data_IF_340638962918
#
_entry.id   IF_340638962918
#
_cell.length_a   1.000
_cell.length_b   1.000
_cell.length_c   1.000
_cell.angle_alpha   90.00
_cell.angle_beta   90.00
_cell.angle_gamma   90.00
#
_symmetry.space_group_name_H-M   'P 1'
#
loop_
_entity.id
_entity.type
_entity.pdbx_description
1 polymer ?
#
# COMPACT_ATOMS: atom_id res chain seq x y z
N UNK A 1 -4.75 -5.27 -2.60
CA UNK A 1 -3.97 -6.39 -2.19
C UNK A 1 -2.59 -5.65 -1.23
N UNK A 2 -2.15 -6.99 -0.60
CA UNK A 2 -1.03 -6.51 0.11
C UNK A 2 0.48 -7.46 0.26
N UNK A 3 1.53 -6.28 -0.07
CA UNK A 3 2.39 -7.39 0.15
C UNK A 3 3.36 -7.39 1.34
N UNK A 4 4.14 -8.48 2.01
CA UNK A 4 4.93 -8.58 3.39
C UNK A 4 6.13 -9.28 3.18
N UNK A 5 7.01 -8.46 4.22
CA UNK A 5 8.80 -8.82 3.65
C UNK A 5 9.30 -8.34 4.53
N UNK A 6 10.58 -9.20 5.05
CA UNK A 6 11.45 -8.66 5.92
C UNK A 6 11.97 -7.25 5.17
N UNK A 7 12.77 -6.52 5.96
CA UNK A 7 13.68 -5.66 5.83
C UNK A 7 14.40 -6.02 4.84
N UNK A 8 14.88 -4.72 3.76
CA UNK A 8 15.44 -5.46 2.64
C UNK A 8 15.12 -6.54 1.60
N UNK A 9 13.98 -6.76 1.75
CA UNK A 9 13.41 -8.02 0.54
C UNK A 9 12.50 -7.35 -1.14
N UNK A 10 12.73 -6.46 -0.99
CA UNK A 10 12.55 -5.57 -1.93
C UNK A 10 11.07 -5.32 -2.02
N UNK A 11 10.21 -5.02 -0.90
CA UNK A 11 8.99 -4.42 -0.80
C UNK A 11 8.50 -3.22 -2.08
N UNK A 12 10.08 -1.73 -1.58
CA UNK A 12 9.67 -0.96 -1.99
C UNK A 12 9.90 -1.18 -3.62
N UNK A 13 10.79 -2.29 -3.80
CA UNK A 13 11.12 -2.11 -5.41
C UNK A 13 9.93 -2.54 -6.34
N UNK A 14 9.39 -3.97 -5.27
CA UNK A 14 8.14 -4.69 -6.06
C UNK A 14 6.67 -3.35 -6.01
N UNK A 15 6.62 -2.63 -4.93
CA UNK A 15 5.00 -1.13 -5.33
C UNK A 15 5.85 -0.28 -6.43
N UNK A 16 7.02 -0.11 -6.52
CA UNK A 16 7.68 0.69 -7.94
C UNK A 16 7.11 0.08 -9.36
N UNK A 17 7.88 -1.46 -9.31
CA UNK A 17 7.40 -1.86 -10.35
C UNK A 17 5.67 -2.18 -10.42
N UNK A 18 4.75 -2.57 -9.38
CA UNK A 18 3.22 -2.27 -9.87
C UNK A 18 3.14 -1.10 -10.40
N UNK A 19 3.25 -0.17 -9.98
CA UNK A 19 2.95 1.57 -10.47
C UNK A 19 3.57 1.57 -11.95
N UNK A 20 4.65 1.39 -12.58
CA UNK A 20 5.19 1.90 -13.61
C UNK A 20 4.46 0.49 -14.15
N UNK A 21 4.41 -0.46 -14.05
CA UNK A 21 4.37 -1.75 -15.18
C UNK A 21 2.22 -1.34 -15.15
N UNK A 22 1.58 -0.51 -14.60
CA UNK A 22 0.09 0.11 -14.75
C UNK A 22 0.54 1.17 -15.30
N UNK A 23 1.25 2.35 -14.78
CA UNK A 23 1.73 3.36 -15.63
C UNK A 23 1.58 3.36 -17.18
N UNK A 24 2.69 2.27 -17.36
CA UNK A 24 3.22 1.87 -18.94
C UNK A 24 1.96 1.59 -19.94
N UNK A 25 1.12 0.57 -19.14
CA UNK A 25 0.22 0.15 -20.09
C UNK A 25 -1.05 0.97 -20.29
N UNK A 26 -1.83 2.11 -19.17
CA UNK A 26 -2.72 2.91 -19.36
C UNK A 26 -2.60 4.15 -19.25
N UNK A 27 -3.25 4.89 -19.88
CA UNK A 27 -3.08 6.16 -20.02
C UNK A 27 -3.26 6.78 -18.16
N UNK A 28 -2.85 8.21 -18.35
CA UNK A 28 -3.33 8.80 -16.84
C UNK A 28 -4.82 9.36 -16.80
N UNK A 29 -5.60 8.98 -17.89
CA UNK A 29 -7.15 9.66 -17.88
C UNK A 29 -7.66 8.39 -17.24
N UNK A 30 -7.04 6.96 -17.67
CA UNK A 30 -7.80 5.43 -17.09
C UNK A 30 -6.67 4.77 -15.52
N UNK A 31 -5.75 5.34 -15.44
CA UNK A 31 -5.28 4.89 -14.31
C UNK A 31 -4.03 6.35 -13.27
N UNK A 32 -4.78 6.37 -11.80
CA UNK A 32 -4.37 7.10 -11.13
C UNK A 32 -3.87 6.92 -9.76
N UNK A 33 -2.29 7.15 -9.43
CA UNK A 33 -1.69 6.60 -8.52
C UNK A 33 -1.62 7.96 -7.57
N UNK A 34 -2.07 7.21 -5.63
CA UNK A 34 -1.63 7.95 -4.27
C UNK A 34 -0.70 7.37 -3.96
N UNK A 35 0.52 8.17 -3.47
CA UNK A 35 1.69 7.16 -3.04
C UNK A 35 1.89 7.88 -1.68
N UNK A 36 1.69 7.03 -0.51
CA UNK A 36 2.18 7.01 0.96
C UNK A 36 3.62 6.30 0.86
N UNK A 37 4.52 6.75 1.16
CA UNK A 37 6.36 6.57 1.93
C UNK A 37 6.50 6.90 3.14
N UNK A 38 6.32 5.59 3.97
CA UNK A 38 6.74 5.49 5.31
C UNK A 38 7.89 5.13 5.53
N UNK A 39 8.17 4.18 4.40
CA UNK A 39 9.21 3.25 4.76
C UNK A 39 10.65 3.79 3.87
N UNK A 40 10.95 4.90 4.08
CA UNK A 40 12.29 5.74 3.57
C UNK A 40 12.10 6.30 2.48
N UNK A 41 11.14 6.74 1.65
CA UNK A 41 11.23 7.79 0.67
C UNK A 41 11.95 6.91 -0.95
N UNK A 42 11.85 5.91 -0.78
CA UNK A 42 12.17 4.88 -2.35
C UNK A 42 11.23 4.88 -3.17
N UNK A 43 9.90 5.37 -3.15
CA UNK A 43 8.72 5.92 -3.86
C UNK A 43 8.80 7.16 -4.38
N UNK A 44 9.84 8.06 -3.54
CA UNK A 44 9.92 9.91 -4.02
C UNK A 44 9.79 9.81 -6.01
N UNK A 45 10.59 9.18 -6.03
CA UNK A 45 10.48 9.23 -7.94
C UNK A 45 9.69 8.84 -8.49
N UNK A 46 8.34 8.36 -8.13
CA UNK A 46 7.54 8.41 -8.79
C UNK A 46 6.81 9.31 -9.06
N UNK A 47 6.88 10.98 -8.31
CA UNK A 47 6.09 11.95 -8.55
C UNK A 47 6.52 12.46 -9.71
N UNK A 48 7.13 11.78 -10.65
CA UNK A 48 7.78 12.26 -11.86
C UNK A 48 6.50 11.65 -12.92
N UNK A 49 6.02 10.78 -12.76
CA UNK A 49 5.05 9.83 -13.20
C UNK A 49 3.66 10.53 -13.67
N UNK A 50 3.25 11.11 -15.05
CA UNK A 50 1.93 11.70 -14.82
C UNK A 50 0.83 11.27 -14.83
N UNK A 51 0.97 9.95 -14.04
CA UNK A 51 -0.29 9.51 -13.33
C UNK A 51 -0.31 9.50 -11.76
N UNK A 52 0.91 9.70 -11.21
CA UNK A 52 0.84 10.07 -9.89
C UNK A 52 0.17 11.61 -9.13
N UNK A 53 -0.89 11.65 -8.69
CA UNK A 53 -1.49 12.66 -8.63
C UNK A 53 -0.46 13.06 -7.02
N UNK A 54 0.42 12.61 -6.26
CA UNK A 54 0.99 12.96 -5.05
C UNK A 54 1.07 11.62 -4.55
N UNK A 55 2.58 12.26 -4.07
CA UNK A 55 3.10 11.57 -2.80
C UNK A 55 3.48 11.63 -1.94
N UNK A 56 3.11 11.43 -0.77
CA UNK A 56 3.74 11.85 0.71
C UNK A 56 4.59 10.77 1.52
N UNK A 57 5.66 11.51 2.58
CA UNK A 57 6.56 10.72 2.95
C UNK A 57 6.42 11.04 4.50
N UNK A 58 6.85 10.40 5.74
CA UNK A 58 6.59 10.43 6.69
C UNK A 58 6.55 11.88 7.39
N UNK A 59 7.26 12.27 7.08
CA UNK A 59 7.54 13.91 7.57
C UNK A 59 6.19 14.68 7.33
N UNK A 60 5.03 14.37 6.27
CA UNK A 60 3.88 15.05 5.80
C UNK A 60 2.94 14.00 6.15
N UNK A 61 2.93 14.48 7.82
CA UNK A 61 1.65 14.06 8.12
C UNK A 61 0.08 14.76 7.49
N UNK A 62 0.02 15.71 7.36
CA UNK A 62 -1.22 16.47 6.97
C UNK A 62 -1.29 16.20 5.58
N UNK A 63 -0.32 16.15 4.67
CA UNK A 63 -0.40 16.03 3.06
C UNK A 63 -0.78 14.22 2.99
N UNK A 64 0.03 13.20 3.56
CA UNK A 64 -1.01 11.48 4.22
C UNK A 64 -2.32 11.53 4.41
N UNK A 65 -2.98 12.76 5.43
CA UNK A 65 -4.18 12.59 5.78
C UNK A 65 -4.89 13.41 4.53
N UNK A 66 -4.58 14.42 4.09
CA UNK A 66 -5.40 14.89 2.37
C UNK A 66 -5.12 13.85 1.27
N UNK A 67 -4.58 13.04 0.86
CA UNK A 67 -3.98 11.69 0.00
C UNK A 67 -5.55 10.69 0.81
N UNK A 68 -5.16 10.52 1.89
CA UNK A 68 -6.53 9.58 2.45
C UNK A 68 -7.81 9.94 2.21
N UNK A 69 -7.61 11.62 2.68
CA UNK A 69 -9.33 12.06 2.57
C UNK A 69 -10.05 12.18 0.91
N UNK A 70 -9.01 12.77 -0.10
CA UNK A 70 -8.97 12.53 -1.34
C UNK A 70 -9.74 11.20 -2.07
N UNK A 71 -8.95 10.47 -1.56
CA UNK A 71 -9.12 9.45 -1.66
C UNK A 71 -10.25 8.52 -1.25
N UNK A 72 -10.68 8.30 -0.54
CA UNK A 72 -12.24 8.03 0.47
C UNK A 72 -13.31 9.23 -0.51
N UNK A 73 -12.83 9.86 -0.99
CA UNK A 73 -13.69 11.00 -1.55
C UNK A 73 -14.23 10.58 -3.04
N UNK A 74 -13.64 9.69 -3.76
CA UNK A 74 -13.98 8.72 -4.90
C UNK A 74 -14.65 7.71 -4.73
N UNK A 75 -14.96 7.36 -3.36
CA UNK A 75 -15.52 6.37 -3.16
C UNK A 75 -17.34 6.83 -3.23
N UNK A 76 -17.35 8.12 -2.60
CA UNK A 76 -18.27 8.75 -2.20
C UNK A 76 -19.00 9.49 -3.44
N UNK A 77 -17.96 9.21 -5.08
CA UNK A 77 -18.14 10.48 -6.17
C UNK A 77 -16.92 9.33 -6.89
N UNK A 78 -18.07 8.25 -7.79
CA UNK A 78 -17.27 7.17 -8.57
C UNK A 78 -17.07 8.06 -9.85
N UNK A 79 -15.73 7.78 -9.92
CA UNK A 79 -15.31 8.52 -11.74
C UNK A 79 -14.53 7.21 -12.31
N UNK A 80 -14.49 6.98 -13.55
CA UNK A 80 -14.19 6.06 -14.54
C UNK A 80 -12.83 5.81 -14.22
N UNK A 81 -11.93 6.63 -13.60
CA UNK A 81 -10.60 6.42 -13.43
C UNK A 81 -10.22 5.52 -12.81
N UNK A 82 -9.33 4.28 -12.63
CA UNK A 82 -9.14 3.45 -11.57
C UNK A 82 -8.29 4.29 -10.92
N UNK A 83 -8.51 4.48 -9.41
CA UNK A 83 -7.59 4.82 -8.69
C UNK A 83 -6.75 4.31 -7.62
N UNK A 84 -5.44 4.18 -7.36
CA UNK A 84 -4.85 3.19 -6.45
C UNK A 84 -4.06 4.19 -5.50
N UNK A 85 -4.39 3.54 -3.95
CA UNK A 85 -3.70 4.08 -3.29
C UNK A 85 -2.75 2.89 -2.85
N UNK A 86 -1.36 3.40 -2.58
CA UNK A 86 -0.18 2.90 -2.36
C UNK A 86 0.76 3.26 -1.08
N UNK A 87 0.53 2.57 -0.50
CA UNK A 87 1.43 2.49 1.16
C UNK A 87 2.43 1.23 1.08
N UNK A 88 3.71 2.83 1.29
CA UNK A 88 4.84 1.53 1.79
C UNK A 88 5.29 1.58 3.32
N UNK A 89 5.25 0.57 3.60
CA UNK A 89 5.52 1.02 5.58
C UNK A 89 4.30 0.57 5.89
N UNK A 90 3.13 0.24 6.00
CA UNK A 90 2.12 -0.04 6.88
C UNK A 90 2.41 0.06 8.36
N UNK A 91 3.40 -0.47 8.91
CA UNK A 91 4.05 -0.72 10.38
C UNK A 91 3.63 0.28 10.97
N UNK A 92 4.21 1.66 10.33
CA UNK A 92 4.13 2.92 10.73
C UNK A 92 2.72 3.32 11.24
N UNK A 93 1.80 3.22 10.41
CA UNK A 93 0.30 3.46 11.01
C UNK A 93 -0.11 2.04 11.79
N UNK A 94 0.29 1.02 11.48
CA UNK A 94 -0.95 -0.33 12.17
C UNK A 94 -0.39 -0.38 13.61
N UNK A 95 0.79 0.30 13.94
CA UNK A 95 1.42 -0.06 15.45
C UNK A 95 1.22 1.20 16.35
N UNK A 96 0.14 0.82 16.89
CA UNK A 96 -0.23 1.90 17.86
C UNK A 96 0.33 3.13 17.99
N UNK A 97 0.50 4.09 16.83
CA UNK A 97 0.62 5.46 16.52
C UNK A 97 -0.22 6.42 16.32
N UNK A 98 -0.67 6.77 18.05
CA UNK A 98 -1.98 7.88 18.09
C UNK A 98 -2.07 9.08 16.82
N UNK A 99 -0.85 9.01 16.51
CA UNK A 99 -0.86 10.15 15.52
C UNK A 99 -1.46 9.50 13.75
N UNK A 100 -0.90 8.25 13.32
CA UNK A 100 -1.97 7.88 12.58
C UNK A 100 -3.17 6.76 12.44
N UNK A 101 -3.93 6.91 13.88
CA UNK A 101 -5.09 5.84 13.58
C UNK A 101 -6.27 6.19 13.14
N UNK A 102 -6.26 7.18 12.87
CA UNK A 102 -7.59 7.74 11.90
C UNK A 102 -7.31 7.50 10.82
N UNK A 103 -6.05 7.36 10.11
CA UNK A 103 -5.80 6.76 9.12
C UNK A 103 -5.73 5.74 8.69
N UNK A 104 -5.58 4.81 9.94
CA UNK A 104 -6.08 2.99 9.97
C UNK A 104 -7.12 2.61 10.06
N UNK A 105 -7.53 3.51 10.23
CA UNK A 105 -9.49 3.89 10.21
C UNK A 105 -9.71 3.60 8.53
N UNK A 106 -9.77 4.95 8.31
CA UNK A 106 -9.61 5.66 7.20
C UNK A 106 -9.73 4.62 5.18
N UNK A 107 -8.46 3.90 5.57
CA UNK A 107 -7.80 2.88 4.62
C UNK A 107 -8.67 1.59 5.08
N UNK A 108 -9.06 1.47 6.23
CA UNK A 108 -9.81 -0.14 6.33
C UNK A 108 -11.10 0.00 5.77
N UNK A 109 -11.93 1.17 5.64
CA UNK A 109 -13.08 1.57 4.89
C UNK A 109 -13.05 1.74 3.52
N UNK A 110 -11.85 2.14 2.94
CA UNK A 110 -11.43 2.49 1.45
C UNK A 110 -11.17 1.01 0.71
N UNK A 111 -10.16 -0.18 1.97
CA UNK A 111 -10.38 -1.33 0.95
C UNK A 111 -11.88 -2.16 1.37
N UNK A 112 -12.94 -1.91 2.28
CA UNK A 112 -13.83 -2.65 2.45
C UNK A 112 -14.80 -2.18 1.22
N UNK A 113 -14.90 -0.76 0.75
CA UNK A 113 -15.47 -0.23 0.13
C UNK A 113 -15.51 0.23 -1.42
N UNK A 114 -14.24 0.25 -1.74
CA UNK A 114 -13.36 1.37 -2.74
C UNK A 114 -13.52 0.17 -3.94
N UNK A 115 -13.35 -0.94 -3.92
CA UNK A 115 -12.88 -1.97 -5.29
C UNK A 115 -14.68 -1.30 -6.35
N UNK A 116 -15.63 -1.06 -5.52
CA UNK A 116 -17.09 -0.98 -6.55
C UNK A 116 -17.00 0.25 -6.32
N UNK A 117 -15.92 1.20 -6.60
CA UNK A 117 -15.67 2.55 -7.17
C UNK A 117 -14.82 3.09 -8.02
N UNK A 118 -14.16 1.64 -8.26
CA UNK A 118 -12.69 1.88 -8.93
C UNK A 118 -11.45 2.13 -7.87
N UNK A 119 -11.39 2.04 -6.94
CA UNK A 119 -10.62 2.43 -5.88
C UNK A 119 -10.13 1.27 -5.61
N UNK A 120 -8.60 1.35 -5.55
CA UNK A 120 -7.55 0.00 -5.22
C UNK A 120 -6.76 0.44 -4.09
N UNK A 121 -6.47 -0.45 -2.74
CA UNK A 121 -5.46 -0.61 -2.07
C UNK A 121 -4.46 -1.38 -2.28
N UNK A 122 -3.06 -1.15 -2.23
CA UNK A 122 -1.94 -1.70 -2.90
C UNK A 122 -1.26 -1.35 -1.03
N UNK A 123 -0.75 -2.09 -0.09
CA UNK A 123 0.28 -2.29 0.77
C UNK A 123 1.37 -2.98 1.01
N UNK A 124 2.05 -2.31 1.34
CA UNK A 124 3.23 -3.01 2.05
C UNK A 124 3.62 -2.87 3.44
N UNK A 125 4.12 -3.86 4.22
CA UNK A 125 4.75 -4.04 5.43
C UNK A 125 5.50 -5.44 5.88
N UNK A 126 6.07 -4.78 6.67
CA UNK A 126 7.78 -5.75 6.89
C UNK A 126 6.56 -7.19 7.74
N UNK A 127 5.46 -6.88 8.51
CA UNK A 127 4.69 -8.24 9.32
C UNK A 127 3.35 -8.07 9.15
N UNK A 128 2.61 -9.82 8.82
CA UNK A 128 1.40 -9.31 8.76
C UNK A 128 0.96 -9.32 10.54
N UNK A 129 1.30 -8.99 11.36
CA UNK A 129 0.92 -8.93 12.27
C UNK A 129 0.51 -7.31 12.87
N UNK A 130 1.40 -6.55 12.15
CA UNK A 130 0.96 -4.96 12.00
C UNK A 130 -0.32 -4.68 11.18
N UNK A 131 -1.13 -5.11 10.54
CA UNK A 131 -2.35 -5.25 10.00
C UNK A 131 -3.42 -5.80 10.74
N UNK A 132 -3.93 -4.79 11.53
CA UNK A 132 -5.22 -5.42 12.13
C UNK A 132 -6.14 -6.61 11.61
N UNK A 133 -6.60 -7.29 12.02
CA UNK A 133 -7.71 -8.67 11.73
C UNK A 133 -8.66 -7.68 10.31
N UNK A 134 -9.54 -6.50 10.92
CA UNK A 134 -10.31 -5.95 10.07
C UNK A 134 -9.96 -5.38 8.79
N UNK A 135 -9.02 -4.89 8.35
CA UNK A 135 -7.94 -4.57 7.65
C UNK A 135 -7.46 -5.87 6.66
N UNK A 136 -6.46 -6.80 7.41
CA UNK A 136 -6.11 -7.91 6.56
C UNK A 136 -7.07 -8.85 5.86
N UNK A 137 -7.91 -8.89 6.90
CA UNK A 137 -9.57 -10.25 6.64
C UNK A 137 -10.05 -9.68 5.19
N UNK A 138 -9.85 -8.26 5.09
CA UNK A 138 -10.63 -7.94 3.68
C UNK A 138 -9.87 -7.72 2.17
N UNK A 139 -8.54 -8.15 2.95
CA UNK A 139 -7.44 -8.27 1.42
C UNK A 139 -7.28 -9.59 1.38
N UNK A 140 -7.82 -10.11 -0.13
CA UNK A 140 -7.73 -11.34 -0.52
C UNK A 140 -6.46 -11.54 -1.59
N UNK A 141 -5.70 -10.33 -2.28
CA UNK A 141 -4.72 -10.64 -2.45
C UNK A 141 -3.62 -10.44 -1.58
N UNK A 142 -2.76 -11.65 -1.30
CA UNK A 142 -1.77 -11.37 -0.51
C UNK A 142 -0.16 -12.00 -0.94
N UNK A 143 0.76 -11.07 -1.02
CA UNK A 143 2.06 -11.56 -1.70
C UNK A 143 3.30 -11.51 -0.76
N UNK A 144 4.11 -12.40 -0.65
CA UNK A 144 5.10 -12.58 0.63
C UNK A 144 6.72 -12.86 -0.25
N UNK A 145 6.88 -11.75 0.19
CA UNK A 145 8.48 -11.61 -0.11
C UNK A 145 9.11 -12.18 1.00
N UNK A 146 10.32 -12.37 0.75
CA UNK A 146 11.39 -12.94 2.33
C UNK A 146 10.70 -12.68 3.33
N UNK A 147 10.17 -13.19 4.72
CA UNK A 147 10.00 -12.74 5.37
C UNK A 147 11.05 -12.94 6.75
N UNK A 148 10.94 -11.98 7.76
CA UNK A 148 12.01 -11.91 8.69
C UNK A 148 12.32 -13.25 9.64
N UNK A 149 10.69 -13.86 9.57
CA UNK A 149 10.44 -15.34 9.86
C UNK A 149 9.52 -16.10 9.49
N UNK A 150 10.20 -17.25 9.38
CA UNK A 150 9.41 -18.11 8.23
C UNK A 150 7.95 -18.71 9.39
N UNK A 151 8.20 -18.41 10.21
CA UNK A 151 6.73 -18.68 10.80
C UNK A 151 5.51 -17.40 10.64
N UNK A 152 6.01 -16.35 10.37
CA UNK A 152 5.27 -15.16 10.32
C UNK A 152 4.44 -15.29 8.90
N UNK A 153 4.91 -16.49 8.01
CA UNK A 153 4.00 -16.59 6.54
C UNK A 153 2.63 -16.91 6.99
N UNK A 154 1.91 -16.35 6.43
CA UNK A 154 0.28 -16.61 6.28
C UNK A 154 0.00 -17.27 4.67
N UNK A 155 1.26 -17.76 4.30
CA UNK A 155 1.13 -18.24 2.43
C UNK A 155 1.72 -19.49 2.88
N UNK A 156 2.43 -19.93 2.70
CA UNK A 156 3.44 -21.07 3.04
C UNK A 156 4.96 -20.82 3.67
N UNK A 157 5.14 -21.12 5.37
CA UNK A 157 5.84 -21.32 6.04
C UNK A 157 7.13 -22.15 5.46
N UNK A 158 7.22 -23.57 4.56
CA UNK A 158 8.27 -24.08 4.10
C UNK A 158 8.89 -23.36 2.61
N UNK A 159 7.49 -23.08 1.91
CA UNK A 159 8.12 -22.22 0.97
C UNK A 159 9.28 -20.86 1.39
N UNK A 160 8.66 -20.26 2.34
CA UNK A 160 9.81 -19.34 3.45
C UNK A 160 10.91 -19.63 3.58
N UNK A 161 11.30 -20.60 4.41
CA UNK A 161 12.09 -21.01 4.67
C UNK A 161 13.17 -21.80 3.60
N UNK A 162 12.54 -21.81 2.09
CA UNK A 162 13.87 -22.07 1.16
C UNK A 162 14.16 -20.53 0.13
N UNK A 163 13.60 -19.62 0.64
CA UNK A 163 13.78 -18.16 -0.29
C UNK A 163 15.30 -18.13 0.35
N UNK A 164 15.94 -17.70 -0.97
CA UNK A 164 16.59 -17.20 -0.42
C UNK A 164 17.45 -15.95 0.66
N UNK A 165 18.35 -15.74 1.34
CA UNK A 165 18.90 -14.36 1.59
C UNK A 165 19.08 -13.36 0.79
N UNK A 166 18.66 -12.47 1.02
CA UNK A 166 19.09 -11.17 0.22
C UNK A 166 20.53 -11.20 0.48
#
# INVERSE_FOLDING_TARGET
>A
MALCGGPQSGKSSALRTIVSALALRHSPKAARFYVIDLGGGQLASLERLPHVAGVAGRDEGEKVRRIVDEVAGFIRRPEQCATFLVIDGWHHIGTSNAEFEDIAEKVTEIVADGASAHVHVVIATSRWTTMRPAIRDLIANRLELRLGESLDSLIDRKLQQKLPSA
#
